data_IF_007947944750
#
_entry.id   IF_007947944750
#
_cell.length_a   1.000
_cell.length_b   1.000
_cell.length_c   1.000
_cell.angle_alpha   90.00
_cell.angle_beta   90.00
_cell.angle_gamma   90.00
#
_symmetry.space_group_name_H-M   'P 1'
#
loop_
_entity.id
_entity.type
_entity.pdbx_description
1 polymer ?
#
# COMPACT_ATOMS: atom_id res chain seq x y z
N UNK A 1 16.37 55.68 38.74
CA UNK A 1 16.48 55.30 37.42
C UNK A 1 16.47 53.99 37.75
N UNK A 2 15.25 53.60 37.26
CA UNK A 2 14.89 52.26 37.06
C UNK A 2 13.92 51.66 36.38
N UNK A 3 14.73 51.17 35.38
CA UNK A 3 14.16 50.14 34.07
C UNK A 3 14.78 48.67 34.63
N UNK A 4 13.52 47.57 34.40
CA UNK A 4 13.83 46.45 35.15
C UNK A 4 13.63 45.88 33.77
N UNK A 5 14.64 44.38 33.56
CA UNK A 5 14.38 43.21 32.92
C UNK A 5 12.86 42.78 32.26
N UNK A 6 13.25 42.40 30.88
CA UNK A 6 12.70 41.30 30.06
C UNK A 6 12.64 40.56 29.42
N UNK A 7 13.88 39.34 29.30
CA UNK A 7 14.38 38.60 28.90
C UNK A 7 12.88 37.70 28.06
N UNK A 8 12.74 37.88 26.71
CA UNK A 8 12.18 36.95 26.09
C UNK A 8 12.33 35.16 25.58
N UNK A 9 11.60 34.56 26.33
CA UNK A 9 12.18 33.30 26.16
C UNK A 9 11.70 32.57 24.64
N UNK A 10 12.36 32.44 23.92
CA UNK A 10 11.83 31.87 22.81
C UNK A 10 11.37 30.26 22.76
N UNK A 11 10.46 29.68 23.00
CA UNK A 11 9.73 28.64 22.89
C UNK A 11 10.53 27.97 21.33
N UNK A 12 11.36 27.38 21.24
CA UNK A 12 11.61 26.45 20.01
C UNK A 12 11.06 25.37 20.39
N UNK A 13 10.06 25.00 20.02
CA UNK A 13 9.24 23.60 20.35
C UNK A 13 10.22 22.98 18.52
N UNK A 14 10.79 22.57 18.55
CA UNK A 14 11.76 21.56 17.37
C UNK A 14 10.32 20.63 18.00
N UNK A 15 9.80 20.70 16.76
CA UNK A 15 9.13 19.40 15.98
C UNK A 15 10.35 18.35 15.70
N UNK A 16 10.43 17.58 16.26
CA UNK A 16 11.06 16.16 15.51
C UNK A 16 10.27 15.37 14.49
N UNK A 17 10.35 15.87 13.40
CA UNK A 17 9.62 15.18 12.27
C UNK A 17 10.25 13.52 12.23
N UNK A 18 9.63 12.88 13.35
CA UNK A 18 9.44 11.61 13.43
C UNK A 18 8.52 11.87 11.73
N UNK A 19 8.24 10.94 11.16
CA UNK A 19 7.96 10.28 9.99
C UNK A 19 6.47 9.95 10.71
N UNK A 20 5.35 10.45 11.15
CA UNK A 20 4.37 9.90 12.07
C UNK A 20 3.72 8.58 10.85
N UNK A 21 3.66 7.89 11.97
CA UNK A 21 3.01 6.47 10.95
C UNK A 21 1.54 7.04 11.10
N UNK A 22 0.88 6.10 10.17
CA UNK A 22 -0.39 5.96 9.71
C UNK A 22 -1.33 6.17 10.79
N UNK A 23 -2.18 6.91 11.38
CA UNK A 23 -2.97 7.16 11.81
C UNK A 23 -4.43 6.51 11.41
N UNK A 24 -5.29 5.95 12.97
CA UNK A 24 -6.46 5.38 12.55
C UNK A 24 -7.15 6.28 11.70
N UNK A 25 -7.40 7.37 12.01
CA UNK A 25 -8.49 8.38 10.76
C UNK A 25 -8.22 8.32 9.72
N UNK A 26 -6.66 8.08 9.43
CA UNK A 26 -6.46 7.76 7.81
C UNK A 26 -6.90 6.36 7.70
N UNK A 27 -6.62 5.17 8.05
CA UNK A 27 -7.28 4.36 7.44
C UNK A 27 -8.25 4.05 7.31
N UNK A 28 -9.24 4.54 8.23
CA UNK A 28 -10.93 4.30 8.72
C UNK A 28 -11.33 5.56 6.69
N UNK A 29 -10.42 6.78 6.96
CA UNK A 29 -10.98 7.58 5.51
C UNK A 29 -10.55 6.54 4.56
N UNK A 30 -9.70 6.28 4.38
CA UNK A 30 -8.90 5.29 2.99
C UNK A 30 -9.89 4.21 2.77
N UNK A 31 -10.42 3.39 4.04
CA UNK A 31 -11.30 2.38 3.65
C UNK A 31 -12.34 2.78 2.97
N UNK A 32 -12.97 3.91 3.66
CA UNK A 32 -14.34 4.56 3.31
C UNK A 32 -14.27 4.96 1.79
N UNK A 33 -13.04 5.31 1.39
CA UNK A 33 -12.81 5.39 -0.15
C UNK A 33 -12.41 4.61 -0.71
N UNK A 34 -11.88 3.42 -0.14
CA UNK A 34 -12.04 2.26 -1.21
C UNK A 34 -13.27 1.87 -1.41
N UNK A 35 -13.94 1.57 -0.25
CA UNK A 35 -15.90 0.75 -0.54
C UNK A 35 -16.28 1.42 -1.74
N UNK A 36 -15.98 2.80 -1.42
CA UNK A 36 -16.95 3.94 -2.66
C UNK A 36 -16.51 3.45 -4.00
N UNK A 37 -15.34 3.61 -3.85
CA UNK A 37 -14.67 3.04 -5.16
C UNK A 37 -14.92 1.50 -5.70
N UNK A 38 -14.86 0.89 -5.26
CA UNK A 38 -15.51 -0.81 -5.23
C UNK A 38 -17.05 -0.13 -5.77
N UNK A 39 -18.04 0.12 -4.93
CA UNK A 39 -19.10 0.41 -5.31
C UNK A 39 -19.50 1.04 -6.13
N UNK A 40 -18.70 1.67 -6.77
CA UNK A 40 -18.96 2.86 -8.29
C UNK A 40 -18.40 2.09 -9.37
N UNK A 41 -17.46 0.77 -8.95
CA UNK A 41 -16.78 0.08 -10.11
C UNK A 41 -17.82 -0.97 -10.44
N UNK A 42 -18.30 -1.40 -9.54
CA UNK A 42 -19.29 -2.65 -9.52
C UNK A 42 -20.25 -1.99 -10.54
N UNK A 43 -20.97 -0.53 -10.06
CA UNK A 43 -22.11 0.06 -10.92
C UNK A 43 -22.01 0.04 -12.05
N UNK A 44 -20.89 0.85 -12.25
CA UNK A 44 -20.85 1.17 -13.42
C UNK A 44 -20.19 -0.01 -14.62
N UNK A 45 -19.71 -1.21 -14.05
CA UNK A 45 -19.34 -2.45 -14.99
C UNK A 45 -18.07 -2.36 -15.30
N UNK A 46 -17.44 -1.74 -14.17
CA UNK A 46 -15.99 -1.39 -14.70
C UNK A 46 -14.88 -2.98 -15.04
N UNK A 47 -15.46 -3.64 -14.42
CA UNK A 47 -14.57 -5.09 -14.20
C UNK A 47 -14.90 -5.92 -15.73
N UNK A 48 -16.06 -5.97 -16.09
CA UNK A 48 -16.23 -6.26 -17.48
C UNK A 48 -15.39 -5.49 -18.53
N UNK A 49 -14.89 -4.08 -18.07
CA UNK A 49 -13.86 -3.61 -19.08
C UNK A 49 -12.47 -3.80 -19.37
N UNK A 50 -11.89 -4.60 -18.01
CA UNK A 50 -10.73 -4.99 -17.38
C UNK A 50 -9.95 -5.55 -18.11
N UNK A 51 -9.22 -5.88 -18.68
CA UNK A 51 -8.61 -6.87 -19.48
C UNK A 51 -8.06 -7.67 -17.99
N UNK A 52 -7.97 -8.96 -18.21
CA UNK A 52 -7.56 -10.02 -17.17
C UNK A 52 -6.07 -9.73 -17.18
N UNK A 53 -5.20 -9.29 -17.50
CA UNK A 53 -3.63 -8.69 -18.04
C UNK A 53 -3.23 -7.78 -17.42
N UNK A 54 -4.05 -7.00 -16.71
CA UNK A 54 -4.14 -5.40 -16.11
C UNK A 54 -3.66 -6.10 -14.94
N UNK A 55 -2.89 -7.23 -14.24
CA UNK A 55 -2.57 -7.12 -12.91
C UNK A 55 -1.42 -6.17 -12.66
N UNK A 56 -1.50 -5.51 -11.10
CA UNK A 56 -0.76 -5.17 -11.00
C UNK A 56 0.65 -5.96 -10.42
N UNK A 57 1.83 -5.81 -10.98
CA UNK A 57 3.24 -6.25 -11.09
C UNK A 57 3.67 -5.98 -9.52
N UNK A 58 3.75 -4.83 -9.09
CA UNK A 58 4.28 -4.83 -7.91
C UNK A 58 3.31 -4.56 -6.34
N UNK A 59 3.07 -5.51 -5.62
CA UNK A 59 2.41 -5.27 -4.44
C UNK A 59 2.25 -4.34 -3.52
N UNK A 60 3.42 -3.64 -3.38
CA UNK A 60 4.21 -2.04 -2.55
C UNK A 60 3.27 -1.15 -3.09
N UNK A 61 2.88 -1.02 -4.30
CA UNK A 61 2.55 -0.22 -4.70
C UNK A 61 1.18 -0.34 -5.72
N UNK A 62 0.48 -1.18 -5.11
CA UNK A 62 -1.21 -1.52 -5.88
C UNK A 62 -1.57 -0.33 -6.22
N UNK A 63 -1.84 0.35 -5.28
CA UNK A 63 -3.09 1.35 -5.49
C UNK A 63 -2.21 2.63 -6.38
N UNK A 64 -0.71 3.07 -6.14
CA UNK A 64 -0.32 3.74 -7.21
C UNK A 64 -0.48 3.27 -8.44
N UNK A 65 -0.10 2.22 -8.76
CA UNK A 65 -0.33 1.64 -10.16
C UNK A 65 -1.85 1.41 -11.08
N UNK A 66 -2.69 0.96 -9.78
CA UNK A 66 -3.81 1.12 -10.06
C UNK A 66 -4.20 2.73 -10.54
N UNK A 67 -4.04 3.79 -9.98
CA UNK A 67 -4.14 5.17 -10.22
C UNK A 67 -2.98 5.63 -11.52
N UNK A 68 -1.71 5.05 -12.04
CA UNK A 68 -0.98 4.94 -12.62
C UNK A 68 -1.75 4.99 -14.04
N UNK A 69 -2.04 3.53 -14.09
CA UNK A 69 -2.96 2.88 -15.01
C UNK A 69 -4.30 3.61 -15.24
N UNK A 70 -5.75 3.94 -14.40
CA UNK A 70 -6.47 4.79 -14.65
C UNK A 70 -6.18 6.42 -15.56
N UNK A 71 -5.47 6.67 -15.20
CA UNK A 71 -5.14 7.77 -15.69
C UNK A 71 -5.16 8.26 -17.26
N UNK A 72 -5.00 6.91 -17.91
CA UNK A 72 -5.03 6.79 -19.44
C UNK A 72 -6.22 6.01 -20.04
N UNK A 73 -7.05 5.67 -19.08
CA UNK A 73 -8.27 5.36 -19.47
C UNK A 73 -9.91 6.45 -19.16
N UNK A 74 -10.64 6.11 -19.63
CA UNK A 74 -11.97 6.76 -19.95
C UNK A 74 -12.52 7.57 -18.68
N UNK A 75 -12.08 6.29 -17.59
CA UNK A 75 -12.87 6.34 -16.31
C UNK A 75 -12.01 7.35 -15.08
N UNK A 76 -11.10 8.01 -15.61
CA UNK A 76 -10.40 8.47 -14.63
C UNK A 76 -10.70 9.34 -13.76
N UNK A 77 -11.98 10.76 -14.39
CA UNK A 77 -12.41 11.64 -13.77
C UNK A 77 -13.44 11.15 -12.99
N UNK A 78 -14.19 10.09 -13.50
CA UNK A 78 -15.20 9.75 -12.51
C UNK A 78 -14.59 8.82 -11.12
N UNK A 79 -13.17 8.18 -11.23
CA UNK A 79 -12.36 8.08 -9.75
C UNK A 79 -12.21 9.18 -9.01
N UNK A 80 -11.26 9.92 -9.84
CA UNK A 80 -11.24 11.26 -8.96
C UNK A 80 -12.27 12.01 -8.89
N UNK A 81 -13.55 11.87 -8.82
CA UNK A 81 -14.69 12.57 -8.17
C UNK A 81 -15.26 11.86 -7.13
N UNK A 82 -15.38 10.25 -7.49
CA UNK A 82 -15.44 9.16 -6.23
C UNK A 82 -14.64 9.35 -4.82
N UNK A 83 -13.22 10.19 -5.13
CA UNK A 83 -12.36 10.09 -4.42
C UNK A 83 -12.07 11.47 -3.77
N UNK A 84 -12.90 12.77 -4.62
CA UNK A 84 -12.85 14.11 -4.08
C UNK A 84 -14.68 14.09 -2.73
N UNK A 85 -15.48 13.05 -3.10
CA UNK A 85 -16.58 13.15 -2.66
C UNK A 85 -16.14 12.58 -1.16
N UNK A 86 -14.76 11.74 -1.14
CA UNK A 86 -14.75 11.13 0.21
C UNK A 86 -13.30 11.78 0.59
N UNK A 87 -13.30 12.72 0.53
CA UNK A 87 -12.58 13.86 1.07
C UNK A 87 -10.61 13.91 0.32
N UNK A 88 -10.96 13.29 -0.48
CA UNK A 88 -9.29 13.18 -1.33
C UNK A 88 -9.47 13.95 -2.52
N UNK A 89 -9.00 15.15 -2.62
CA UNK A 89 -8.78 16.54 -3.26
C UNK A 89 -7.42 16.34 -4.27
N UNK A 90 -6.28 15.24 -3.48
CA UNK A 90 -5.33 14.60 -4.14
C UNK A 90 -5.15 13.09 -4.53
N UNK A 91 -5.77 12.64 -5.79
CA UNK A 91 -5.80 11.20 -5.93
C UNK A 91 -4.54 10.64 -5.73
N UNK A 92 -3.22 11.09 -5.78
CA UNK A 92 -2.19 10.47 -5.32
C UNK A 92 -2.33 10.25 -3.59
N UNK A 93 -2.51 11.40 -2.75
CA UNK A 93 -2.62 10.61 -1.17
C UNK A 93 -3.39 9.67 -1.47
N UNK A 94 -4.03 9.82 -1.28
CA UNK A 94 -4.98 7.98 -1.24
C UNK A 94 -4.44 7.12 -1.88
N UNK A 95 -3.58 6.55 -3.21
CA UNK A 95 -3.14 5.89 -3.73
C UNK A 95 -1.60 5.35 -2.55
N UNK A 96 -0.79 6.76 -2.12
CA UNK A 96 0.11 6.56 -1.12
C UNK A 96 -0.45 6.17 -0.38
N UNK A 97 -1.30 6.51 0.42
CA UNK A 97 -1.71 5.97 1.86
C UNK A 97 -2.46 4.17 1.71
N UNK A 98 -2.58 3.96 0.88
CA UNK A 98 -3.10 2.41 0.47
C UNK A 98 -1.76 1.70 0.13
N UNK A 99 -0.78 1.82 -0.54
CA UNK A 99 0.37 1.40 -0.65
C UNK A 99 1.17 0.85 0.77
N UNK A 100 1.12 2.22 1.80
CA UNK A 100 1.51 1.82 3.20
C UNK A 100 0.69 0.82 4.04
N UNK A 101 -0.50 1.28 3.65
CA UNK A 101 -1.45 -0.33 4.38
C UNK A 101 -1.02 -0.88 3.98
N UNK A 102 -1.01 -1.72 2.92
CA UNK A 102 -0.80 -3.15 2.41
C UNK A 102 0.57 -2.94 2.57
N UNK A 103 1.18 -2.48 2.34
CA UNK A 103 2.90 -2.86 3.26
C UNK A 103 3.01 -3.21 4.18
N UNK A 104 2.32 -2.64 4.89
CA UNK A 104 2.10 -2.73 6.48
C UNK A 104 1.55 -3.92 7.30
N UNK A 105 -0.08 -4.00 6.15
CA UNK A 105 -0.70 -5.03 6.42
C UNK A 105 0.22 -6.21 5.89
N UNK A 106 1.22 -6.94 4.96
CA UNK A 106 2.08 -7.74 4.64
C UNK A 106 3.11 -7.73 5.95
N UNK A 107 3.83 -6.60 6.52
CA UNK A 107 4.66 -6.94 7.02
C UNK A 107 3.81 -7.40 8.26
N UNK A 108 2.87 -7.42 8.97
CA UNK A 108 2.40 -7.83 9.95
C UNK A 108 1.66 -9.17 9.56
N UNK A 109 1.18 -9.43 8.43
CA UNK A 109 0.98 -10.92 8.10
C UNK A 109 2.42 -12.44 8.14
N UNK A 110 3.27 -11.46 8.08
CA UNK A 110 4.79 -12.20 7.95
C UNK A 110 5.55 -12.15 8.77
N UNK A 111 5.30 -11.49 9.93
CA UNK A 111 5.80 -11.12 10.99
C UNK A 111 5.78 -12.42 12.68
N UNK A 112 7.39 -12.96 12.11
CA UNK A 112 7.95 -14.33 13.12
C UNK A 112 8.19 -15.40 11.72
N UNK A 113 7.58 -15.13 10.60
CA UNK A 113 7.81 -15.69 9.80
C UNK A 113 8.96 -15.37 8.61
N UNK A 114 9.35 -14.38 8.82
CA UNK A 114 10.41 -13.76 7.30
C UNK A 114 11.48 -14.76 7.35
N UNK A 115 12.28 -15.48 8.64
CA UNK A 115 12.75 -16.21 7.81
C UNK A 115 13.20 -17.57 7.16
N UNK A 116 11.74 -18.09 6.97
CA UNK A 116 11.18 -19.08 6.67
C UNK A 116 10.67 -18.79 5.10
N UNK A 117 9.72 -17.39 5.25
CA UNK A 117 9.63 -16.73 3.66
C UNK A 117 11.26 -16.46 2.39
N UNK A 118 11.95 -16.07 3.67
CA UNK A 118 13.90 -15.83 2.80
C UNK A 118 14.00 -17.12 2.44
N UNK A 119 14.09 -18.13 3.10
CA UNK A 119 14.38 -19.71 2.99
C UNK A 119 13.88 -20.27 2.14
N UNK A 120 12.23 -19.74 1.35
CA UNK A 120 11.89 -20.20 -0.02
C UNK A 120 11.99 -19.81 -0.80
N UNK A 121 12.49 -18.26 -0.58
CA UNK A 121 12.37 -17.63 -2.04
C UNK A 121 13.85 -17.78 -2.68
N UNK A 122 15.03 -18.32 -1.36
CA UNK A 122 16.32 -19.04 -2.03
C UNK A 122 16.14 -20.24 -2.22
N UNK A 123 15.21 -21.04 -1.99
CA UNK A 123 14.92 -22.47 -2.52
C UNK A 123 14.56 -22.08 -4.32
N UNK A 124 13.37 -21.37 -4.45
CA UNK A 124 12.92 -20.80 -5.36
C UNK A 124 13.80 -21.07 -6.70
N UNK A 125 14.65 -19.69 -6.31
CA UNK A 125 15.50 -19.64 -7.02
C UNK A 125 16.53 -20.34 -8.06
N UNK A 126 17.21 -21.21 -6.54
CA UNK A 126 17.97 -22.74 -6.43
C UNK A 126 17.46 -23.85 -7.50
N UNK A 127 16.18 -24.29 -6.96
CA UNK A 127 15.93 -24.67 -8.07
C UNK A 127 15.60 -24.18 -10.21
N UNK A 128 15.04 -22.81 -9.65
CA UNK A 128 15.29 -22.34 -11.27
C UNK A 128 16.66 -21.96 -12.12
N UNK A 129 17.82 -22.01 -11.50
CA UNK A 129 19.37 -21.98 -11.60
C UNK A 129 19.75 -23.81 -12.11
N UNK A 130 18.94 -24.69 -11.67
CA UNK A 130 18.78 -26.08 -11.78
C UNK A 130 18.92 -26.55 -13.41
N UNK A 131 18.55 -25.59 -14.25
CA UNK A 131 18.36 -25.69 -16.16
C UNK A 131 16.75 -26.56 -16.28
N UNK A 132 16.46 -27.27 -15.20
CA UNK A 132 15.07 -28.64 -15.43
C UNK A 132 13.46 -27.75 -16.06
N UNK A 133 13.86 -26.94 -16.14
CA UNK A 133 12.89 -25.72 -16.34
C UNK A 133 12.55 -25.24 -18.27
N UNK A 134 11.29 -25.33 -18.38
CA UNK A 134 11.06 -24.58 -19.85
C UNK A 134 11.06 -23.23 -20.03
N UNK A 135 11.53 -22.61 -20.81
CA UNK A 135 12.07 -21.05 -21.00
C UNK A 135 11.08 -20.01 -20.34
N UNK A 136 10.05 -20.62 -21.25
CA UNK A 136 8.72 -19.46 -20.78
C UNK A 136 8.33 -19.61 -19.37
N UNK A 137 8.15 -21.05 -18.96
CA UNK A 137 7.89 -21.44 -17.33
C UNK A 137 8.67 -20.21 -16.38
N UNK A 138 10.17 -20.73 -16.81
CA UNK A 138 11.23 -20.17 -16.18
C UNK A 138 11.08 -18.29 -16.01
N UNK A 139 10.66 -17.72 -17.12
CA UNK A 139 10.86 -16.72 -17.57
C UNK A 139 9.71 -15.57 -16.30
N UNK A 140 8.51 -16.80 -16.38
CA UNK A 140 7.05 -16.27 -15.73
C UNK A 140 8.12 -16.20 -13.93
N UNK A 141 8.45 -17.55 -13.88
CA UNK A 141 8.44 -18.15 -12.57
C UNK A 141 9.66 -16.58 -11.90
N UNK A 142 10.51 -16.23 -12.79
CA UNK A 142 11.83 -15.41 -12.42
C UNK A 142 11.16 -13.80 -12.07
N UNK A 143 10.01 -13.41 -13.00
CA UNK A 143 9.08 -12.66 -12.54
C UNK A 143 8.10 -12.36 -11.13
N UNK A 144 7.55 -13.19 -11.07
CA UNK A 144 7.19 -13.80 -9.51
C UNK A 144 8.22 -14.06 -8.35
N UNK A 145 9.44 -14.22 -8.68
CA UNK A 145 10.68 -14.43 -7.54
C UNK A 145 11.18 -12.71 -6.89
N UNK A 146 10.91 -12.08 -8.50
CA UNK A 146 11.51 -10.88 -8.35
C UNK A 146 10.32 -10.05 -7.55
N UNK A 147 9.07 -9.93 -7.88
CA UNK A 147 8.07 -9.21 -7.26
C UNK A 147 8.09 -9.62 -5.37
N UNK A 148 8.22 -11.07 -5.66
CA UNK A 148 7.89 -11.48 -3.94
C UNK A 148 9.16 -10.94 -3.45
N UNK A 149 10.68 -10.89 -4.03
CA UNK A 149 11.61 -10.49 -2.99
C UNK A 149 11.38 -8.86 -2.95
N UNK A 150 10.49 -8.07 -3.75
CA UNK A 150 10.69 -6.94 -3.80
C UNK A 150 9.49 -6.35 -3.02
N UNK A 151 7.88 -7.18 -2.73
CA UNK A 151 7.36 -6.82 -1.68
C UNK A 151 7.76 -7.70 -0.16
N UNK A 152 8.84 -8.72 0.02
CA UNK A 152 9.22 -8.92 1.43
C UNK A 152 10.60 -7.55 2.21
N UNK A 153 10.98 -7.52 1.10
CA UNK A 153 12.18 -6.26 0.86
C UNK A 153 10.86 -4.84 1.84
N UNK A 154 9.87 -4.60 0.98
CA UNK A 154 9.39 -3.61 1.56
C UNK A 154 8.35 -3.84 2.77
N UNK A 155 8.12 -4.75 3.18
CA UNK A 155 7.84 -5.78 4.36
C UNK A 155 8.12 -5.23 5.59
N UNK A 156 9.28 -5.88 5.18
CA UNK A 156 10.93 -5.29 6.00
C UNK A 156 11.05 -3.87 6.16
N UNK A 157 10.81 -3.05 5.98
CA UNK A 157 11.19 -1.95 5.51
C UNK A 157 9.98 -0.85 6.01
N UNK A 158 9.10 -1.63 6.22
CA UNK A 158 7.59 -0.71 6.20
C UNK A 158 7.72 0.09 8.06
N UNK A 159 7.33 1.51 8.20
CA UNK A 159 7.38 2.23 8.96
C UNK A 159 6.60 1.66 9.92
N UNK A 160 7.25 0.95 12.15
CA UNK A 160 6.98 0.69 12.41
C UNK A 160 5.51 1.15 13.36
N UNK A 161 5.19 2.48 13.30
CA UNK A 161 4.26 3.15 13.26
C UNK A 161 2.72 2.74 12.23
N UNK A 162 3.14 2.65 11.04
CA UNK A 162 2.25 2.08 10.02
C UNK A 162 2.05 0.36 10.22
N UNK A 163 2.78 -0.41 10.70
CA UNK A 163 2.73 -1.87 11.34
C UNK A 163 1.64 -1.86 12.59
N UNK A 164 1.78 -1.50 13.31
CA UNK A 164 1.13 -1.11 14.84
C UNK A 164 -0.57 -0.37 14.40
N UNK A 165 -0.32 0.70 13.29
CA UNK A 165 -1.99 0.90 12.88
C UNK A 165 -2.60 0.59 12.11
N UNK A 166 -2.09 -0.20 11.17
CA UNK A 166 -2.59 -1.41 10.54
C UNK A 166 -2.90 -2.79 11.34
N UNK A 167 -2.34 -2.87 12.52
CA UNK A 167 -2.88 -3.94 13.24
C UNK A 167 -3.68 -4.05 14.42
N UNK A 168 -4.01 -2.27 14.88
CA UNK A 168 -4.74 -2.06 15.77
C UNK A 168 -6.62 -2.02 14.89
N UNK A 169 -5.82 -1.74 13.41
CA UNK A 169 -7.39 -1.63 12.37
C UNK A 169 -7.55 -2.79 11.70
N UNK A 170 -6.89 -3.60 12.32
CA UNK A 170 -7.09 -5.31 11.54
C UNK A 170 -8.07 -6.07 11.25
N UNK A 171 -9.41 -6.08 12.02
CA UNK A 171 -10.82 -6.24 11.71
C UNK A 171 -11.64 -5.16 10.31
N UNK A 172 -10.76 -3.57 10.76
CA UNK A 172 -11.64 -3.19 10.05
C UNK A 172 -10.56 -2.99 8.57
N UNK A 173 -9.21 -3.63 8.36
CA UNK A 173 -8.84 -3.98 7.13
C UNK A 173 -9.76 -5.04 6.27
N UNK A 174 -9.84 -6.31 7.23
CA UNK A 174 -9.96 -7.37 6.85
C UNK A 174 -11.80 -7.49 6.08
N UNK A 175 -12.25 -6.39 6.55
CA UNK A 175 -13.94 -6.02 6.07
C UNK A 175 -13.92 -5.83 4.79
N UNK A 176 -13.04 -5.25 4.24
CA UNK A 176 -12.40 -4.40 2.82
C UNK A 176 -11.48 -5.29 2.03
N UNK A 177 -10.50 -6.05 2.77
CA UNK A 177 -9.34 -7.13 1.15
C UNK A 177 -10.16 -8.66 2.11
N UNK A 178 -10.61 -8.73 2.28
CA UNK A 178 -11.15 -10.52 2.76
C UNK A 178 -13.05 -10.40 2.21
N UNK A 179 -13.32 -9.68 2.08
CA UNK A 179 -14.57 -9.58 0.82
C UNK A 179 -14.63 -9.88 -0.30
N UNK A 180 -14.14 -11.11 -0.71
CA UNK A 180 -14.55 -11.80 -1.91
C UNK A 180 -14.78 -13.57 -1.83
N UNK A 181 -16.10 -13.37 -1.35
CA UNK A 181 -16.83 -14.89 -1.79
C UNK A 181 -17.38 -14.75 -3.20
#
# INVERSE_FOLDING_TARGET
MRHILSIILLCCTATLAQAEGLTDAEIQKWTKAYQAIVSWAEKEHIEDELDANTQSTEYSRVFSQMMEQTRTNKHYNALVEVLDDNGYSDPNKWSATGDRIMTAYMANEMAGNEAEVEQQLKQVQSMMASGMMPAEQKAMMEQMLQESSKALKAAKQAPEGDKQAVKRNQPLLESVFGAQD
#
